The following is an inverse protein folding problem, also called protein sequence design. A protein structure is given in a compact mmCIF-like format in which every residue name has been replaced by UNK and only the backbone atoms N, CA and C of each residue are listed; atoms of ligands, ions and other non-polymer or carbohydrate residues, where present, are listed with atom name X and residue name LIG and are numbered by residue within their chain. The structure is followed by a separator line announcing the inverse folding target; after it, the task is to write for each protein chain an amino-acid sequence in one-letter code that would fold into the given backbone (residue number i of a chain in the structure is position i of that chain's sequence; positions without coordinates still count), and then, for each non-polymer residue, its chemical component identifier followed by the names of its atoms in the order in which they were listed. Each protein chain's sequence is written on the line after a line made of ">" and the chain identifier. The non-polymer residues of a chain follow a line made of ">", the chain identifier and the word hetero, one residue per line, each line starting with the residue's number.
data_IF_096421290024
#
_entry.id   IF_096421290024
#
_cell.length_a   1.000
_cell.length_b   1.000
_cell.length_c   1.000
_cell.angle_alpha   90.00
_cell.angle_beta   90.00
_cell.angle_gamma   90.00
#
_symmetry.space_group_name_H-M   'P 1'
#
loop_
_entity.id
_entity.type
_entity.pdbx_description
1 polymer ?
#
# COMPACT_ATOMS: atom_id res chain seq x y z
N UNK A 1 38.71 -67.26 41.20
CA UNK A 1 40.03 -66.28 40.35
C UNK A 1 38.05 -65.43 40.09
N UNK A 2 38.29 -63.89 41.02
CA UNK A 2 37.19 -63.00 41.23
C UNK A 2 37.68 -62.09 40.31
N UNK A 3 37.25 -61.73 38.99
CA UNK A 3 36.98 -61.16 38.01
C UNK A 3 36.30 -59.86 38.62
N UNK A 4 36.55 -58.72 38.86
CA UNK A 4 36.20 -57.80 39.55
C UNK A 4 36.80 -57.01 38.42
N UNK A 5 35.79 -56.32 37.67
CA UNK A 5 36.02 -55.02 36.90
C UNK A 5 36.68 -53.84 37.72
N UNK A 6 37.82 -53.03 37.34
CA UNK A 6 38.07 -51.63 38.03
C UNK A 6 37.19 -50.70 37.95
N UNK A 7 37.07 -50.34 38.83
CA UNK A 7 36.14 -49.31 39.52
C UNK A 7 36.25 -47.98 38.75
N UNK A 8 37.13 -47.49 37.83
CA UNK A 8 36.99 -46.70 36.68
C UNK A 8 36.11 -47.43 35.07
N UNK A 9 36.29 -48.47 35.00
CA UNK A 9 35.26 -48.81 34.14
C UNK A 9 33.56 -48.87 34.41
N UNK A 10 33.27 -48.86 35.58
CA UNK A 10 31.97 -48.80 36.58
C UNK A 10 31.57 -47.21 36.18
N UNK A 11 32.46 -46.58 36.67
CA UNK A 11 31.70 -44.74 36.60
C UNK A 11 31.64 -44.58 35.02
N UNK A 12 32.05 -44.73 33.76
CA UNK A 12 32.83 -45.06 32.52
C UNK A 12 30.93 -45.51 31.92
N UNK A 13 30.55 -46.48 32.32
CA UNK A 13 29.50 -47.52 31.91
C UNK A 13 28.06 -46.64 32.49
N UNK A 14 28.08 -46.06 33.74
CA UNK A 14 27.49 -45.64 34.36
C UNK A 14 26.87 -43.66 33.57
N UNK A 15 28.01 -43.22 33.38
CA UNK A 15 28.09 -42.36 32.45
C UNK A 15 27.57 -42.16 31.10
N UNK A 16 27.47 -43.42 30.74
CA UNK A 16 27.57 -43.77 29.41
C UNK A 16 26.26 -44.18 29.20
N UNK A 17 25.20 -44.67 30.21
CA UNK A 17 24.11 -45.08 30.33
C UNK A 17 23.45 -43.57 30.64
N UNK A 18 23.84 -42.92 31.40
CA UNK A 18 22.92 -42.01 31.77
C UNK A 18 22.65 -40.56 30.29
N UNK A 19 23.91 -40.80 29.76
CA UNK A 19 24.15 -40.34 28.44
C UNK A 19 23.28 -40.84 27.87
N UNK A 20 23.09 -41.58 26.88
CA UNK A 20 22.14 -42.91 26.45
C UNK A 20 20.87 -42.17 26.93
N UNK A 21 20.43 -42.43 28.73
CA UNK A 21 19.30 -42.13 29.09
C UNK A 21 18.53 -40.85 28.70
N UNK A 22 19.23 -39.51 28.80
CA UNK A 22 19.28 -38.10 28.01
C UNK A 22 18.99 -38.25 27.19
N UNK A 23 19.39 -38.76 25.86
CA UNK A 23 19.57 -38.74 24.42
C UNK A 23 17.60 -39.36 24.03
N UNK A 24 17.55 -40.45 24.24
CA UNK A 24 16.09 -41.29 24.29
C UNK A 24 15.16 -40.47 24.61
N UNK A 25 15.35 -39.51 25.89
CA UNK A 25 14.35 -38.80 26.74
C UNK A 25 14.37 -37.23 26.44
N UNK A 26 14.99 -37.16 24.93
CA UNK A 26 15.25 -35.68 24.30
C UNK A 26 15.41 -34.80 25.30
N UNK A 27 16.68 -34.91 26.01
CA UNK A 27 16.63 -34.28 27.30
C UNK A 27 18.02 -33.60 26.91
N UNK A 28 18.58 -34.02 25.37
CA UNK A 28 19.96 -33.45 24.91
C UNK A 28 19.52 -33.74 23.17
N UNK A 29 19.73 -32.20 22.52
CA UNK A 29 19.28 -31.84 21.45
C UNK A 29 20.75 -31.97 20.47
N UNK A 30 21.83 -31.97 20.87
CA UNK A 30 23.26 -32.64 20.44
C UNK A 30 24.20 -32.11 21.21
N UNK A 31 25.10 -33.39 20.88
CA UNK A 31 26.95 -33.29 21.55
C UNK A 31 27.81 -33.10 20.59
N UNK A 32 28.70 -32.35 21.65
CA UNK A 32 29.67 -32.11 20.76
C UNK A 32 31.08 -33.81 20.94
N UNK A 33 31.58 -33.77 20.12
CA UNK A 33 33.01 -34.95 19.79
C UNK A 33 34.09 -34.32 19.91
N UNK A 34 35.24 -34.15 20.88
CA UNK A 34 36.60 -34.22 20.45
C UNK A 34 37.09 -34.80 19.55
N UNK A 35 37.39 -34.19 18.41
CA UNK A 35 38.29 -35.28 17.72
C UNK A 35 39.50 -34.61 17.29
N UNK A 36 41.07 -35.33 17.17
CA UNK A 36 42.56 -34.68 16.71
C UNK A 36 42.24 -33.85 16.29
N UNK A 37 41.81 -33.23 15.52
CA UNK A 37 41.45 -31.80 14.14
C UNK A 37 40.10 -31.12 14.89
N UNK A 38 40.01 -30.84 15.89
CA UNK A 38 38.46 -29.97 16.57
C UNK A 38 37.87 -30.43 17.22
N UNK A 39 36.42 -29.68 17.06
CA UNK A 39 35.64 -29.94 18.29
C UNK A 39 34.27 -30.15 16.97
N UNK A 40 33.94 -31.24 17.16
CA UNK A 40 32.40 -31.75 15.89
C UNK A 40 31.10 -31.91 17.08
N UNK A 41 29.95 -31.16 16.46
CA UNK A 41 28.95 -30.85 16.89
C UNK A 41 28.07 -31.90 16.19
N UNK A 42 27.77 -32.70 16.80
CA UNK A 42 26.23 -33.68 16.15
C UNK A 42 24.71 -33.58 17.01
N UNK A 43 24.43 -32.92 16.07
CA UNK A 43 22.77 -32.82 16.30
C UNK A 43 22.09 -34.34 16.16
N UNK A 44 21.11 -34.50 17.04
CA UNK A 44 20.33 -35.40 16.88
C UNK A 44 18.95 -35.59 15.80
N UNK A 45 19.33 -36.71 14.86
CA UNK A 45 17.90 -36.67 13.97
C UNK A 45 16.88 -36.64 14.92
N UNK A 46 15.55 -35.28 14.84
CA UNK A 46 14.77 -35.80 15.47
C UNK A 46 14.25 -34.36 15.94
N UNK A 47 15.43 -33.63 16.53
CA UNK A 47 14.74 -32.37 16.98
C UNK A 47 14.64 -30.99 15.96
N UNK A 48 15.45 -31.11 15.19
CA UNK A 48 15.64 -29.88 13.95
C UNK A 48 14.53 -30.15 12.98
N UNK A 49 13.71 -31.67 12.33
CA UNK A 49 12.86 -32.04 11.85
C UNK A 49 11.79 -30.97 11.43
N UNK A 50 11.00 -30.41 12.36
CA UNK A 50 9.83 -29.53 12.52
C UNK A 50 10.64 -28.16 11.59
N UNK A 51 11.46 -27.35 12.37
CA UNK A 51 11.89 -26.58 12.04
C UNK A 51 12.62 -26.41 10.48
N UNK A 52 13.06 -27.61 10.41
CA UNK A 52 13.86 -27.68 8.60
C UNK A 52 12.67 -28.13 7.74
N UNK A 53 11.76 -29.09 8.33
CA UNK A 53 10.58 -28.65 7.60
C UNK A 53 9.83 -27.28 7.14
N UNK A 54 9.62 -26.41 8.02
CA UNK A 54 8.82 -25.84 8.22
C UNK A 54 9.35 -24.22 6.84
N UNK A 55 11.33 -24.35 6.92
CA UNK A 55 11.64 -23.56 6.53
C UNK A 55 11.78 -24.02 4.64
N UNK A 56 11.93 -25.24 4.48
CA UNK A 56 12.07 -26.41 3.12
C UNK A 56 10.71 -25.86 2.57
N UNK A 57 9.75 -25.60 3.09
CA UNK A 57 8.32 -25.38 2.81
C UNK A 57 7.48 -24.28 2.86
N UNK A 58 8.61 -23.07 3.16
CA UNK A 58 8.22 -21.36 2.80
C UNK A 58 8.36 -21.31 1.57
N UNK A 59 7.18 -20.53 1.37
CA UNK A 59 7.09 -20.00 -0.18
C UNK A 59 8.23 -19.21 -0.87
N UNK A 60 8.81 -18.13 0.54
CA UNK A 60 9.73 -17.52 0.24
C UNK A 60 11.25 -18.29 0.48
N UNK A 61 11.97 -17.43 -0.30
CA UNK A 61 13.11 -17.91 -0.42
C UNK A 61 14.12 -17.31 1.03
N UNK A 62 14.59 -18.82 1.43
CA UNK A 62 15.32 -18.06 2.40
C UNK A 62 16.65 -18.83 2.53
N UNK A 63 17.65 -18.42 3.31
CA UNK A 63 19.26 -18.94 2.92
C UNK A 63 19.87 -18.32 4.29
N UNK A 64 20.70 -19.06 4.73
CA UNK A 64 21.60 -18.59 5.93
C UNK A 64 23.04 -18.31 4.63
N UNK A 65 23.71 -17.45 5.81
CA UNK A 65 25.16 -16.29 5.01
C UNK A 65 25.84 -16.62 6.41
N UNK A 66 27.27 -16.79 6.05
CA UNK A 66 28.76 -16.64 6.62
C UNK A 66 28.73 -15.44 6.68
N UNK A 67 29.77 -15.06 7.63
CA UNK A 67 30.52 -13.66 7.78
C UNK A 67 31.02 -13.28 6.58
N UNK A 68 30.83 -13.42 5.36
CA UNK A 68 31.51 -13.14 4.02
C UNK A 68 30.46 -12.93 2.79
N UNK A 69 29.11 -13.08 3.88
CA UNK A 69 28.10 -13.02 2.83
C UNK A 69 27.80 -14.18 1.72
N UNK A 70 28.36 -15.30 2.24
CA UNK A 70 28.36 -16.82 1.50
C UNK A 70 27.43 -17.24 1.82
N UNK A 71 26.67 -17.74 0.53
CA UNK A 71 25.39 -18.87 1.13
C UNK A 71 25.92 -20.06 1.70
N UNK A 72 25.34 -20.44 2.85
CA UNK A 72 25.66 -21.99 3.57
C UNK A 72 24.46 -23.03 3.44
N UNK A 73 22.99 -21.97 3.40
CA UNK A 73 22.43 -22.98 3.60
C UNK A 73 21.28 -22.36 2.57
N UNK A 74 20.61 -22.95 1.81
CA UNK A 74 19.38 -22.80 1.00
C UNK A 74 18.36 -23.36 1.07
N UNK A 75 16.81 -22.44 0.96
CA UNK A 75 15.54 -23.72 0.87
C UNK A 75 15.50 -23.58 -0.54
N UNK A 76 14.31 -24.48 -0.86
CA UNK A 76 14.29 -24.94 -2.22
C UNK A 76 13.38 -23.81 -2.93
N UNK A 77 13.00 -23.19 -2.36
CA UNK A 77 12.13 -21.78 -2.88
C UNK A 77 13.16 -20.60 -3.16
N UNK A 78 13.98 -20.43 -2.79
CA UNK A 78 15.25 -19.32 -2.73
C UNK A 78 15.80 -20.38 -4.39
N UNK A 79 16.12 -21.46 -4.12
CA UNK A 79 16.76 -21.97 -5.57
C UNK A 79 15.35 -21.78 -6.68
N UNK A 80 14.84 -21.83 -6.74
CA UNK A 80 13.64 -21.93 -7.69
C UNK A 80 12.96 -20.47 -8.07
N UNK A 81 13.53 -19.68 -6.92
CA UNK A 81 13.13 -17.99 -7.27
C UNK A 81 14.72 -17.55 -8.12
N UNK A 82 15.94 -18.18 -7.83
CA UNK A 82 16.89 -18.14 -8.50
C UNK A 82 17.04 -18.87 -10.37
N UNK A 83 16.29 -19.49 -9.92
CA UNK A 83 16.70 -20.78 -11.28
C UNK A 83 17.73 -21.34 -11.20
N UNK A 84 18.48 -21.53 -10.20
CA UNK A 84 19.81 -22.02 -9.96
C UNK A 84 19.93 -23.44 -9.30
N UNK A 85 20.09 -24.66 -9.57
CA UNK A 85 20.17 -25.73 -8.36
C UNK A 85 20.41 -25.33 -6.70
N UNK A 86 20.08 -26.25 -6.23
CA UNK A 86 20.30 -25.46 -4.63
C UNK A 86 21.84 -26.14 -4.29
N UNK A 87 22.63 -27.13 -5.04
CA UNK A 87 24.06 -27.52 -5.10
C UNK A 87 24.75 -26.32 -5.21
N UNK A 88 24.36 -25.85 -6.59
CA UNK A 88 25.20 -24.70 -7.23
C UNK A 88 25.27 -23.54 -6.11
N UNK A 89 24.04 -22.67 -5.62
CA UNK A 89 24.14 -21.88 -4.54
C UNK A 89 24.79 -21.57 -2.96
N UNK A 90 25.11 -22.68 -3.00
CA UNK A 90 26.35 -22.96 -1.93
C UNK A 90 27.71 -22.67 -1.74
N UNK A 91 28.02 -21.72 -0.94
CA UNK A 91 29.07 -20.88 -1.21
C UNK A 91 29.96 -19.84 -2.13
N UNK A 92 28.20 -19.47 -2.83
CA UNK A 92 28.49 -18.60 -3.57
C UNK A 92 28.13 -17.12 -3.16
N UNK A 93 28.73 -16.25 -3.36
CA UNK A 93 28.21 -14.90 -2.40
C UNK A 93 26.42 -14.20 -2.92
N UNK A 94 25.56 -13.71 -2.02
CA UNK A 94 24.35 -13.66 -2.40
C UNK A 94 24.37 -12.16 -3.51
N UNK A 95 25.67 -11.72 -2.93
CA UNK A 95 25.49 -10.64 -4.40
C UNK A 95 25.46 -10.64 -5.92
N UNK A 96 26.19 -11.75 -5.80
CA UNK A 96 26.34 -12.58 -7.21
C UNK A 96 24.91 -12.36 -7.89
N UNK A 97 23.37 -12.78 -7.31
CA UNK A 97 22.93 -12.36 -7.78
C UNK A 97 21.88 -10.85 -8.05
N UNK A 98 22.65 -10.34 -7.56
CA UNK A 98 22.32 -8.94 -7.69
C UNK A 98 22.60 -7.95 -8.68
N UNK A 99 21.73 -7.00 -9.09
CA UNK A 99 22.56 -6.08 -9.93
C UNK A 99 23.70 -5.33 -9.60
N UNK A 100 24.52 -5.18 -10.16
CA UNK A 100 25.61 -4.24 -9.77
C UNK A 100 25.62 -2.72 -9.24
N UNK A 101 24.43 -1.88 -9.37
CA UNK A 101 24.26 -0.85 -9.08
C UNK A 101 23.18 -1.39 -7.28
N UNK A 102 22.55 -2.59 -7.66
CA UNK A 102 21.96 -2.50 -5.77
C UNK A 102 22.70 -3.90 -4.44
N UNK A 103 23.78 -4.35 -5.81
CA UNK A 103 25.17 -4.28 -4.84
C UNK A 103 25.42 -3.97 -3.60
N UNK A 104 25.51 -2.41 -3.17
CA UNK A 104 26.36 -1.79 -2.69
C UNK A 104 24.83 -1.58 -1.40
N UNK A 105 23.73 -1.70 -1.68
CA UNK A 105 22.25 -1.24 -1.26
C UNK A 105 22.28 -3.13 -0.10
N UNK A 106 22.49 -3.99 -0.66
CA UNK A 106 22.71 -5.19 -0.21
C UNK A 106 23.60 -5.29 0.88
N UNK A 107 24.54 -5.03 0.20
CA UNK A 107 25.66 -5.19 1.30
C UNK A 107 25.65 -4.20 2.73
N UNK A 108 24.93 -3.10 2.59
CA UNK A 108 24.37 -2.26 3.60
C UNK A 108 23.73 -2.80 4.52
N UNK A 109 22.64 -3.78 3.82
CA UNK A 109 21.65 -4.08 4.99
C UNK A 109 22.17 -5.32 5.36
N UNK A 110 22.68 -6.37 4.61
CA UNK A 110 23.99 -7.96 5.54
C UNK A 110 24.37 -6.91 6.44
N UNK A 111 25.27 -5.69 6.71
CA UNK A 111 26.10 -5.01 7.73
C UNK A 111 25.25 -4.69 8.80
N UNK A 112 24.05 -3.85 8.56
CA UNK A 112 23.21 -3.25 9.38
C UNK A 112 22.49 -4.28 10.21
N UNK A 113 22.34 -5.30 9.52
CA UNK A 113 21.50 -6.87 10.37
C UNK A 113 22.58 -7.43 11.13
N UNK A 114 24.22 -7.15 11.63
CA UNK A 114 25.03 -7.36 12.91
C UNK A 114 24.39 -6.70 13.97
N UNK A 115 23.87 -5.49 13.93
CA UNK A 115 23.47 -5.28 15.21
C UNK A 115 21.93 -5.64 15.64
N UNK A 116 21.18 -6.45 14.73
CA UNK A 116 19.78 -6.52 14.98
C UNK A 116 18.66 -7.13 13.65
N UNK A 117 17.79 -6.56 12.94
CA UNK A 117 17.68 -6.75 11.91
C UNK A 117 17.45 -5.88 11.01
N UNK A 118 17.73 -6.10 9.60
CA UNK A 118 17.44 -4.72 8.68
C UNK A 118 16.44 -5.46 7.38
N UNK A 119 15.73 -4.72 7.12
CA UNK A 119 15.22 -4.87 5.50
C UNK A 119 15.54 -3.63 4.29
N UNK A 120 14.73 -4.59 3.38
CA UNK A 120 15.02 -4.05 2.20
C UNK A 120 14.54 -4.05 0.89
N UNK A 121 14.05 -3.14 0.00
CA UNK A 121 14.04 -3.79 -1.36
C UNK A 121 15.56 -3.41 -2.35
N UNK A 122 15.31 -4.42 -3.59
CA UNK A 122 16.39 -4.48 -4.59
C UNK A 122 16.03 -5.37 -5.14
N UNK A 123 17.08 -5.70 -6.33
CA UNK A 123 16.58 -6.34 -7.80
C UNK A 123 17.58 -7.67 -7.66
N UNK A 124 16.82 -9.08 -7.90
CA UNK A 124 17.39 -10.14 -8.04
C UNK A 124 17.82 -10.88 -9.57
N UNK A 125 18.65 -10.98 -9.54
CA UNK A 125 19.31 -11.69 -10.88
C UNK A 125 18.88 -12.80 -10.65
N UNK A 126 18.03 -13.42 -11.93
CA UNK A 126 17.92 -14.78 -11.96
C UNK A 126 19.21 -15.62 -13.23
N UNK A 127 18.74 -17.07 -12.84
CA UNK A 127 20.16 -17.32 -13.95
C UNK A 127 20.12 -17.25 -15.16
N UNK A 128 18.79 -16.62 -15.59
CA UNK A 128 18.73 -16.25 -17.22
C UNK A 128 18.99 -14.90 -17.43
N UNK A 129 19.39 -14.22 -16.25
CA UNK A 129 19.72 -12.38 -16.85
C UNK A 129 18.18 -12.13 -16.35
N UNK A 130 16.87 -12.26 -15.48
CA UNK A 130 15.98 -11.77 -15.72
C UNK A 130 15.75 -10.78 -13.97
N UNK A 131 16.05 -9.71 -14.49
CA UNK A 131 15.86 -8.83 -13.10
C UNK A 131 14.22 -8.75 -11.97
N UNK A 132 14.33 -9.40 -11.28
CA UNK A 132 13.12 -9.63 -10.27
C UNK A 132 12.77 -8.17 -9.27
N UNK A 133 12.01 -7.62 -8.86
CA UNK A 133 11.96 -6.54 -7.59
C UNK A 133 11.84 -7.96 -6.42
N UNK A 134 12.27 -7.37 -5.38
CA UNK A 134 12.24 -8.85 -4.19
C UNK A 134 12.39 -7.91 -2.64
N UNK A 135 11.68 -8.44 -2.05
CA UNK A 135 12.42 -7.73 -0.80
C UNK A 135 13.33 -8.70 0.42
N UNK A 136 14.50 -7.97 0.43
CA UNK A 136 15.21 -8.97 1.44
C UNK A 136 14.82 -8.23 3.21
N UNK A 137 14.84 -9.65 4.42
CA UNK A 137 15.18 -9.15 5.33
C UNK A 137 16.35 -10.10 5.75
N UNK A 138 17.20 -9.42 6.49
CA UNK A 138 18.23 -9.99 7.09
C UNK A 138 17.90 -10.00 8.64
N UNK A 139 18.48 -11.30 9.37
CA UNK A 139 18.30 -11.15 10.47
C UNK A 139 19.79 -11.67 11.47
N UNK A 140 20.32 -11.88 12.23
CA UNK A 140 21.69 -12.25 13.15
C UNK A 140 20.83 -13.15 14.03
N UNK A 141 21.55 -14.85 13.11
CA UNK A 141 21.66 -15.85 13.74
C UNK A 141 21.96 -16.52 14.98
N UNK A 142 23.44 -15.74 15.16
CA UNK A 142 24.35 -16.65 15.71
C UNK A 142 24.58 -14.96 17.13
N UNK A 143 25.27 -15.24 17.99
CA UNK A 143 25.70 -14.39 19.12
C UNK A 143 27.36 -14.03 18.36
N UNK A 144 27.87 -14.77 18.43
CA UNK A 144 29.04 -14.39 17.54
C UNK A 144 29.42 -14.10 16.11
N UNK A 145 28.03 -13.74 15.45
CA UNK A 145 28.07 -12.99 13.98
C UNK A 145 28.65 -13.77 12.63
N UNK A 146 28.48 -14.94 13.37
CA UNK A 146 29.08 -15.79 11.81
C UNK A 146 28.28 -16.69 11.16
N UNK A 147 26.92 -16.20 11.67
CA UNK A 147 25.85 -16.43 10.55
C UNK A 147 24.56 -15.63 10.58
N UNK A 148 24.62 -15.04 9.57
CA UNK A 148 22.78 -14.37 8.94
C UNK A 148 21.74 -14.95 8.59
N UNK A 149 21.05 -14.69 8.94
CA UNK A 149 19.66 -15.52 8.18
C UNK A 149 19.02 -14.16 7.28
N UNK A 150 18.57 -14.87 5.64
CA UNK A 150 17.89 -13.57 5.30
C UNK A 150 16.23 -14.45 3.94
N UNK A 151 15.63 -13.84 4.54
CA UNK A 151 14.32 -14.10 4.19
C UNK A 151 14.62 -12.94 2.36
N UNK A 152 13.72 -13.92 1.26
CA UNK A 152 13.91 -13.09 -0.23
C UNK A 152 12.72 -13.22 -0.73
N UNK A 153 11.73 -12.11 -0.48
CA UNK A 153 10.45 -12.52 -0.83
C UNK A 153 10.26 -11.73 -2.64
N UNK A 154 9.73 -12.88 -3.65
CA UNK A 154 9.16 -12.13 -5.01
C UNK A 154 8.12 -10.91 -4.87
N UNK A 155 8.41 -9.71 -5.50
CA UNK A 155 7.50 -8.63 -5.11
C UNK A 155 7.08 -8.69 -6.64
N UNK A 156 7.08 -9.28 -8.00
CA UNK A 156 6.77 -8.87 -9.01
C UNK A 156 4.70 -8.91 -9.25
N UNK A 157 4.23 -10.25 -8.27
CA UNK A 157 3.02 -10.08 -8.64
C UNK A 157 2.82 -8.81 -7.97
N UNK A 158 3.16 -8.52 -6.85
CA UNK A 158 2.60 -7.27 -6.03
C UNK A 158 2.75 -6.49 -6.93
N UNK A 159 3.60 -5.91 -7.21
CA UNK A 159 4.04 -4.64 -8.51
C UNK A 159 3.17 -4.78 -10.14
N UNK A 160 3.02 -5.78 -10.51
CA UNK A 160 2.17 -5.85 -11.28
C UNK A 160 0.77 -5.74 -11.23
N UNK A 161 0.22 -5.92 -9.84
CA UNK A 161 -0.99 -5.90 -9.59
C UNK A 161 -1.17 -4.38 -9.58
N UNK A 162 -0.05 -3.54 -8.68
CA UNK A 162 0.03 -2.09 -8.51
C UNK A 162 -0.35 -1.52 -9.14
N UNK A 163 0.39 -2.27 -10.56
CA UNK A 163 0.79 -1.06 -12.05
C UNK A 163 -0.64 -1.07 -12.84
N UNK A 164 -1.41 -2.36 -12.72
CA UNK A 164 -2.60 -2.16 -13.37
C UNK A 164 -3.48 -1.71 -12.18
N UNK A 165 -3.52 -1.99 -11.36
CA UNK A 165 -4.70 -1.03 -10.26
C UNK A 165 -3.98 1.04 -10.59
N UNK A 166 -3.12 1.28 -11.19
CA UNK A 166 -2.69 2.67 -11.49
C UNK A 166 -3.46 2.76 -13.18
N UNK A 167 -3.51 2.00 -14.09
CA UNK A 167 -3.63 2.13 -15.63
C UNK A 167 -5.00 2.11 -15.17
N UNK A 168 -5.65 1.15 -14.06
CA UNK A 168 -7.03 1.18 -14.24
C UNK A 168 -7.94 2.76 -13.90
N UNK A 169 -6.70 3.21 -12.33
CA UNK A 169 -7.44 4.47 -12.01
C UNK A 169 -7.24 5.42 -13.05
N UNK A 170 -5.79 5.65 -13.83
CA UNK A 170 -5.85 6.63 -15.00
C UNK A 170 -7.15 6.78 -16.44
N UNK A 171 -7.47 5.48 -16.54
CA UNK A 171 -8.35 5.20 -17.64
C UNK A 171 -9.54 5.95 -17.32
N UNK A 172 -10.42 5.78 -16.12
CA UNK A 172 -10.80 5.55 -15.13
C UNK A 172 -11.72 7.54 -14.74
N UNK A 173 -10.22 8.36 -14.67
CA UNK A 173 -10.21 9.54 -14.81
C UNK A 173 -10.50 10.56 -15.72
N UNK A 174 -9.57 9.78 -17.07
CA UNK A 174 -9.77 10.08 -18.33
C UNK A 174 -11.09 10.15 -18.69
N UNK A 175 -11.99 8.72 -18.86
CA UNK A 175 -13.06 8.53 -19.16
C UNK A 175 -14.19 9.39 -17.95
N UNK A 176 -13.82 9.72 -16.73
CA UNK A 176 -14.43 10.34 -16.48
C UNK A 176 -14.39 11.91 -17.13
N UNK A 177 -13.39 12.79 -17.35
CA UNK A 177 -12.95 14.25 -17.49
C UNK A 177 -13.90 14.11 -19.04
N UNK A 178 -13.51 12.62 -20.21
CA UNK A 178 -13.90 12.74 -21.21
C UNK A 178 -16.04 12.81 -21.07
N UNK A 179 -16.41 12.21 -20.95
CA UNK A 179 -18.36 12.13 -20.34
C UNK A 179 -18.61 13.42 -19.70
N UNK A 180 -17.73 14.02 -19.07
CA UNK A 180 -18.13 15.51 -18.20
C UNK A 180 -18.11 16.70 -19.34
N UNK A 181 -16.94 16.41 -20.23
CA UNK A 181 -17.30 17.19 -21.42
C UNK A 181 -18.01 16.94 -22.58
N UNK A 182 -18.53 15.77 -22.98
CA UNK A 182 -19.31 15.69 -23.84
C UNK A 182 -20.95 16.16 -22.76
N UNK A 183 -20.80 15.58 -21.75
CA UNK A 183 -22.30 16.58 -21.41
C UNK A 183 -22.29 17.92 -20.99
N UNK A 184 -21.54 18.52 -20.83
CA UNK A 184 -20.91 19.69 -20.96
C UNK A 184 -21.48 20.79 -22.16
N UNK A 185 -20.90 19.91 -23.20
CA UNK A 185 -20.95 20.56 -24.71
C UNK A 185 -21.60 20.42 -25.50
N UNK A 186 -22.33 18.75 -25.23
CA UNK A 186 -23.74 18.08 -26.68
C UNK A 186 -24.56 18.67 -25.89
N UNK A 187 -24.80 18.13 -24.46
CA UNK A 187 -26.37 18.18 -23.55
C UNK A 187 -25.88 20.19 -23.56
N UNK A 188 -25.18 20.48 -22.72
CA UNK A 188 -25.42 21.65 -22.54
C UNK A 188 -25.60 22.58 -23.43
N UNK A 189 -25.52 22.52 -24.28
CA UNK A 189 -25.83 23.27 -26.07
C UNK A 189 -26.86 23.17 -26.15
N UNK A 190 -27.29 21.86 -26.12
CA UNK A 190 -28.67 22.05 -26.55
C UNK A 190 -29.96 22.27 -25.73
N UNK A 191 -29.87 21.68 -24.37
CA UNK A 191 -30.26 22.93 -23.65
C UNK A 191 -30.52 24.23 -23.14
N UNK A 192 -29.33 24.74 -23.65
CA UNK A 192 -29.44 26.07 -24.15
C UNK A 192 -30.28 26.75 -25.24
N UNK A 193 -29.99 25.97 -26.28
CA UNK A 193 -30.71 26.19 -27.73
C UNK A 193 -32.43 26.61 -27.12
N UNK A 194 -32.52 25.07 -26.53
CA UNK A 194 -34.10 25.13 -25.87
C UNK A 194 -34.64 26.21 -25.12
N UNK A 195 -33.63 26.22 -24.02
CA UNK A 195 -33.59 27.44 -23.83
C UNK A 195 -34.43 29.06 -24.18
N UNK A 196 -33.32 28.93 -25.10
CA UNK A 196 -33.43 30.52 -25.88
C UNK A 196 -34.83 30.14 -26.60
N UNK A 197 -35.20 29.16 -27.62
CA UNK A 197 -36.13 29.11 -28.34
C UNK A 197 -37.69 29.16 -27.03
N UNK A 198 -37.93 28.81 -25.95
CA UNK A 198 -38.79 28.80 -24.91
C UNK A 198 -38.86 30.35 -24.62
N UNK A 199 -37.79 30.57 -24.55
CA UNK A 199 -37.63 32.65 -24.11
C UNK A 199 -38.43 33.35 -25.21
N UNK A 200 -37.87 32.94 -26.25
CA UNK A 200 -38.59 33.68 -27.46
C UNK A 200 -39.95 33.43 -27.54
N UNK A 201 -40.74 31.83 -27.11
CA UNK A 201 -42.40 32.05 -27.22
C UNK A 201 -42.68 33.23 -25.94
N UNK A 202 -42.26 32.51 -24.65
CA UNK A 202 -42.10 33.95 -23.66
C UNK A 202 -42.39 35.17 -23.58
N UNK A 203 -41.55 35.81 -24.77
CA UNK A 203 -41.88 37.11 -24.96
C UNK A 203 -43.12 37.35 -25.57
N UNK A 204 -43.78 36.51 -26.80
CA UNK A 204 -44.74 36.10 -27.03
C UNK A 204 -46.32 35.66 -26.80
N UNK A 205 -45.96 35.68 -25.07
CA UNK A 205 -47.16 34.49 -24.54
C UNK A 205 -48.48 35.45 -24.41
N UNK A 206 -48.33 37.27 -24.55
CA UNK A 206 -50.05 37.66 -25.01
C UNK A 206 -50.57 37.47 -25.64
N UNK A 207 -50.23 36.42 -26.84
CA UNK A 207 -50.49 35.79 -27.98
C UNK A 207 -51.20 34.35 -27.87
N UNK A 208 -50.60 34.01 -26.31
CA UNK A 208 -50.81 32.37 -26.22
C UNK A 208 -52.50 32.33 -25.30
N UNK A 209 -52.94 31.17 -25.55
CA UNK A 209 -54.22 30.93 -24.52
C UNK A 209 -53.78 30.89 -23.17
N UNK A 210 -54.56 30.85 -22.00
CA UNK A 210 -53.89 30.34 -21.05
C UNK A 210 -53.26 29.43 -20.43
N UNK A 211 -53.72 28.19 -21.47
CA UNK A 211 -53.05 26.92 -21.13
C UNK A 211 -51.72 26.80 -21.42
N UNK A 212 -51.62 27.08 -23.08
CA UNK A 212 -50.39 26.61 -23.71
C UNK A 212 -49.03 28.34 -22.70
N UNK A 213 -49.70 29.33 -22.49
CA UNK A 213 -48.82 29.85 -21.54
C UNK A 213 -48.28 29.56 -20.20
N UNK A 214 -49.49 28.55 -19.95
CA UNK A 214 -48.47 27.89 -18.10
C UNK A 214 -48.24 26.74 -19.11
N UNK A 215 -47.94 25.71 -19.89
CA UNK A 215 -47.13 24.53 -20.40
C UNK A 215 -45.60 25.64 -20.92
N UNK A 216 -45.84 26.85 -21.81
CA UNK A 216 -44.30 27.24 -21.52
C UNK A 216 -43.46 27.84 -20.48
N UNK A 217 -43.91 28.40 -19.30
CA UNK A 217 -43.49 28.49 -18.32
C UNK A 217 -43.01 27.20 -17.69
N UNK A 218 -43.69 25.86 -17.67
CA UNK A 218 -43.41 24.89 -16.65
C UNK A 218 -42.19 24.24 -17.45
N UNK A 219 -42.30 24.41 -19.07
CA UNK A 219 -41.51 24.03 -20.33
C UNK A 219 -39.65 24.43 -19.76
N UNK A 220 -39.79 26.31 -19.16
CA UNK A 220 -38.27 26.77 -19.26
C UNK A 220 -38.07 26.49 -18.01
N UNK A 221 -38.71 26.06 -16.81
CA UNK A 221 -38.82 25.82 -15.48
C UNK A 221 -37.94 24.31 -15.39
N UNK A 222 -38.30 23.37 -16.14
CA UNK A 222 -37.84 21.97 -16.56
C UNK A 222 -36.59 21.49 -16.86
N UNK A 223 -36.50 22.90 -18.29
CA UNK A 223 -35.45 22.98 -19.03
C UNK A 223 -34.12 23.78 -18.24
N UNK A 224 -34.31 24.50 -16.75
CA UNK A 224 -33.61 25.20 -15.68
C UNK A 224 -32.85 24.09 -15.01
N UNK A 225 -34.15 23.07 -15.15
CA UNK A 225 -33.73 22.38 -13.49
C UNK A 225 -32.87 21.20 -14.40
N UNK A 226 -33.34 20.87 -15.43
CA UNK A 226 -31.84 20.07 -16.28
C UNK A 226 -30.84 20.15 -16.45
N UNK A 227 -31.02 21.87 -16.94
CA UNK A 227 -29.82 22.62 -17.07
C UNK A 227 -28.63 22.32 -15.60
N UNK A 228 -29.37 22.50 -14.28
CA UNK A 228 -28.41 22.64 -13.28
C UNK A 228 -28.08 21.07 -13.10
N UNK A 229 -28.72 20.14 -13.19
CA UNK A 229 -28.71 18.77 -12.91
C UNK A 229 -27.39 18.12 -13.56
N UNK A 230 -27.23 18.30 -15.02
CA UNK A 230 -26.60 18.28 -15.85
C UNK A 230 -25.21 18.78 -15.57
N UNK A 231 -25.10 20.02 -15.46
CA UNK A 231 -24.00 20.79 -14.84
C UNK A 231 -23.87 20.39 -13.56
N UNK A 232 -24.06 19.86 -12.72
CA UNK A 232 -23.79 19.29 -11.25
C UNK A 232 -23.01 18.28 -11.63
N UNK A 233 -23.70 16.92 -12.44
CA UNK A 233 -23.31 15.70 -13.04
C UNK A 233 -21.62 15.96 -13.22
N UNK A 234 -21.87 16.34 -14.14
CA UNK A 234 -20.23 17.03 -14.97
C UNK A 234 -19.25 17.29 -14.59
N UNK A 235 -19.93 18.10 -12.99
CA UNK A 235 -18.42 18.56 -11.99
C UNK A 235 -18.47 17.64 -11.36
N UNK A 236 -19.32 16.41 -10.75
CA UNK A 236 -19.01 15.61 -10.30
C UNK A 236 -18.06 15.09 -10.54
N UNK A 237 -17.98 14.37 -12.16
CA UNK A 237 -17.39 13.48 -12.79
C UNK A 237 -16.14 14.37 -12.64
N UNK A 238 -15.79 15.32 -13.47
CA UNK A 238 -14.54 16.17 -13.63
C UNK A 238 -14.80 17.52 -13.21
N UNK A 239 -14.35 18.36 -12.77
CA UNK A 239 -14.55 20.01 -12.18
C UNK A 239 -13.89 20.27 -13.34
N UNK A 240 -14.79 21.19 -14.68
CA UNK A 240 -13.93 22.25 -15.72
C UNK A 240 -13.04 23.26 -14.48
N UNK A 241 -13.50 23.48 -13.32
CA UNK A 241 -12.78 25.14 -12.78
C UNK A 241 -11.38 24.47 -12.06
N UNK A 242 -10.99 22.82 -12.27
CA UNK A 242 -9.65 22.42 -12.16
C UNK A 242 -8.86 22.54 -12.98
N UNK A 243 -9.51 22.58 -14.37
CA UNK A 243 -8.23 22.90 -15.19
C UNK A 243 -8.30 24.35 -15.54
N UNK A 244 -9.30 25.21 -15.19
CA UNK A 244 -9.22 26.46 -15.30
C UNK A 244 -8.85 27.27 -14.48
N UNK A 245 -9.11 27.27 -13.54
CA UNK A 245 -9.23 28.21 -11.86
C UNK A 245 -8.55 27.24 -10.78
N UNK A 246 -8.29 26.02 -10.91
CA UNK A 246 -7.28 25.13 -10.35
C UNK A 246 -8.05 24.80 -9.23
N UNK A 247 -7.21 24.00 -8.34
CA UNK A 247 -7.49 23.37 -7.38
C UNK A 247 -8.39 23.68 -6.51
N UNK A 248 -8.27 25.05 -5.68
CA UNK A 248 -8.48 26.21 -4.54
C UNK A 248 -9.75 26.10 -4.65
N UNK A 249 -10.09 26.86 -6.22
CA UNK A 249 -11.48 27.21 -6.54
C UNK A 249 -12.06 25.35 -7.04
N UNK A 250 -12.14 24.87 -7.41
CA UNK A 250 -12.99 23.52 -8.17
C UNK A 250 -13.07 23.28 -6.61
N UNK A 251 -12.48 23.04 -5.64
CA UNK A 251 -12.69 22.51 -3.73
C UNK A 251 -14.03 23.54 -3.26
N UNK A 252 -13.26 24.65 -3.22
CA UNK A 252 -14.82 25.62 -2.82
C UNK A 252 -16.04 25.28 -3.54
N UNK A 253 -16.44 25.13 -4.85
CA UNK A 253 -17.37 24.79 -5.63
C UNK A 253 -18.04 23.58 -5.31
N UNK A 254 -17.31 22.59 -4.94
CA UNK A 254 -17.72 21.32 -4.63
C UNK A 254 -18.22 21.11 -3.38
N UNK A 255 -17.40 21.69 -2.36
CA UNK A 255 -17.63 22.14 -1.00
C UNK A 255 -19.12 22.29 -0.92
N UNK A 256 -18.86 23.60 -1.36
CA UNK A 256 -20.54 24.61 -1.12
C UNK A 256 -21.69 23.73 -1.91
N UNK A 257 -21.45 22.88 -2.84
CA UNK A 257 -22.50 21.65 -3.24
C UNK A 257 -22.77 20.54 -2.58
N UNK A 258 -21.59 20.16 -1.68
CA UNK A 258 -21.72 18.62 -0.99
C UNK A 258 -22.31 19.60 0.01
N UNK A 259 -22.46 20.47 0.83
CA UNK A 259 -23.63 20.76 2.02
C UNK A 259 -24.37 21.24 2.10
N UNK A 260 -25.05 22.00 0.72
CA UNK A 260 -26.38 21.96 0.76
C UNK A 260 -27.19 20.88 0.34
N UNK A 261 -26.46 19.82 -0.41
CA UNK A 261 -27.33 17.94 -0.91
C UNK A 261 -26.83 17.33 0.50
N UNK A 262 -25.91 17.39 1.40
CA UNK A 262 -25.70 16.05 2.47
C UNK A 262 -26.18 16.79 3.71
N UNK A 263 -26.33 18.16 4.01
CA UNK A 263 -26.64 18.88 5.46
C UNK A 263 -25.70 19.28 6.06
N UNK A 264 -24.59 18.17 5.81
CA UNK A 264 -23.36 18.55 6.69
C UNK A 264 -22.17 20.04 6.19
N UNK A 265 -22.09 20.71 7.77
CA UNK A 265 -21.37 21.73 7.21
C UNK A 265 -19.35 20.97 6.87
N UNK A 266 -19.31 21.55 6.57
CA UNK A 266 -17.93 21.48 5.39
C UNK A 266 -16.91 22.99 5.73
N UNK A 267 -15.89 23.01 6.36
CA UNK A 267 -15.11 24.10 6.74
C UNK A 267 -13.77 23.95 5.56
N UNK A 268 -13.04 25.07 4.84
CA UNK A 268 -11.77 24.99 3.95
C UNK A 268 -11.09 25.83 4.45
N UNK A 269 -10.08 25.19 5.25
CA UNK A 269 -8.60 25.67 5.39
C UNK A 269 -7.64 26.06 4.33
N UNK A 270 -7.46 26.93 3.89
CA UNK A 270 -6.30 26.96 2.33
C UNK A 270 -5.90 28.49 2.37
N UNK A 271 -4.26 28.10 2.53
CA UNK A 271 -3.92 29.41 2.42
C UNK A 271 -4.36 30.40 1.26
N UNK A 272 -4.25 31.59 1.54
CA UNK A 272 -4.66 32.20 0.20
C UNK A 272 -3.41 32.67 -0.85
N UNK A 273 -2.23 32.03 -0.42
CA UNK A 273 -0.88 31.98 -1.30
C UNK A 273 -0.86 30.50 -1.75
N UNK A 274 -2.06 29.86 -1.88
CA UNK A 274 -1.40 28.32 -2.16
C UNK A 274 -0.89 27.80 -3.56
N UNK A 275 -1.74 29.01 -4.51
CA UNK A 275 -1.03 28.53 -5.81
C UNK A 275 -1.66 27.63 -6.85
N UNK A 276 -0.81 27.39 -8.39
CA UNK A 276 -1.31 25.62 -8.98
C UNK A 276 -0.58 24.68 -8.42
N UNK A 277 -0.66 24.00 -8.92
CA UNK A 277 0.19 22.47 -8.73
C UNK A 277 -0.11 22.04 -10.04
N UNK A 278 0.97 20.72 -10.23
CA UNK A 278 0.70 19.97 -11.35
C UNK A 278 -0.98 19.50 -11.28
N UNK A 279 -0.91 19.34 -12.49
CA UNK A 279 -2.40 18.95 -12.73
C UNK A 279 -2.56 17.37 -12.62
N UNK A 280 -2.20 16.27 -12.07
CA UNK A 280 -1.97 15.50 -11.81
C UNK A 280 -2.14 15.50 -10.25
N UNK A 281 -1.68 16.28 -9.57
CA UNK A 281 -1.44 16.36 -7.82
C UNK A 281 -3.09 16.65 -7.68
N UNK A 282 -2.91 17.79 -8.71
CA UNK A 282 -4.65 18.82 -8.38
C UNK A 282 -5.79 17.46 -8.41
N UNK A 283 -5.71 16.85 -9.74
CA UNK A 283 -6.59 16.18 -9.66
C UNK A 283 -6.74 14.86 -8.34
N UNK A 284 -5.43 14.14 -8.09
CA UNK A 284 -5.29 13.39 -7.08
C UNK A 284 -6.08 14.18 -5.89
N UNK A 285 -5.51 15.29 -5.40
CA UNK A 285 -5.97 15.31 -3.85
C UNK A 285 -7.73 15.94 -4.13
N UNK A 286 -7.95 16.66 -5.17
CA UNK A 286 -9.54 16.97 -5.08
C UNK A 286 -10.19 14.90 -5.33
N UNK A 287 -10.26 13.82 -5.84
CA UNK A 287 -10.22 13.00 -5.52
C UNK A 287 -10.66 12.07 -4.60
N UNK A 288 -9.16 12.41 -3.55
CA UNK A 288 -9.49 12.36 -2.11
C UNK A 288 -10.30 12.68 -1.87
N UNK A 289 -10.85 14.01 -1.60
CA UNK A 289 -11.08 15.03 -0.76
C UNK A 289 -12.86 14.59 -1.28
N UNK A 290 -13.07 14.15 -2.39
CA UNK A 290 -14.15 13.64 -2.90
C UNK A 290 -14.54 12.47 -2.30
N UNK A 291 -13.94 11.76 -1.78
CA UNK A 291 -13.99 10.17 -1.01
C UNK A 291 -14.04 10.49 0.13
N UNK A 292 -12.94 11.59 0.89
CA UNK A 292 -13.60 11.26 2.31
C UNK A 292 -14.74 11.89 2.64
N UNK A 293 -15.35 12.99 1.83
CA UNK A 293 -16.43 13.79 2.12
C UNK A 293 -17.97 12.71 1.77
N UNK A 294 -17.49 11.56 0.23
CA UNK A 294 -18.06 10.73 0.26
C UNK A 294 -18.34 9.86 1.58
N UNK A 295 -17.36 9.45 1.98
CA UNK A 295 -17.24 8.28 3.34
C UNK A 295 -17.79 8.94 4.61
N UNK A 296 -17.42 10.39 4.59
CA UNK A 296 -18.49 11.07 5.75
C UNK A 296 -19.70 11.21 5.81
N UNK A 297 -20.54 11.19 4.70
CA UNK A 297 -21.45 11.06 4.49
C UNK A 297 -21.93 9.81 4.50
N UNK A 298 -21.86 8.69 3.74
CA UNK A 298 -22.17 7.32 4.20
C UNK A 298 -21.77 6.56 5.29
N UNK A 299 -20.70 7.03 6.31
CA UNK A 299 -20.50 6.11 7.52
C UNK A 299 -20.21 7.16 8.46
N UNK A 300 -19.78 8.60 8.78
CA UNK A 300 -19.57 9.26 10.03
C UNK A 300 -20.37 9.09 11.05
N UNK A 301 -21.83 9.98 10.16
CA UNK A 301 -22.68 10.20 10.99
C UNK A 301 -22.49 11.53 11.47
N UNK A 302 -21.33 12.43 11.01
CA UNK A 302 -20.95 13.43 11.50
C UNK A 302 -21.28 14.88 10.48
N UNK A 303 -22.50 15.91 11.70
CA UNK A 303 -23.13 16.90 10.60
C UNK A 303 -21.88 17.96 10.41
N UNK A 304 -20.62 17.94 10.68
CA UNK A 304 -19.27 18.76 10.17
C UNK A 304 -18.29 18.28 9.96
N UNK A 305 -17.15 18.61 8.86
CA UNK A 305 -15.99 18.07 8.37
C UNK A 305 -15.22 19.59 8.23
N UNK A 306 -14.00 19.35 8.23
CA UNK A 306 -12.95 20.53 8.07
C UNK A 306 -11.87 19.66 6.90
N UNK A 307 -10.95 20.35 6.12
CA UNK A 307 -10.55 20.15 5.02
C UNK A 307 -9.60 21.39 4.89
N UNK A 308 -8.43 20.64 5.26
CA UNK A 308 -7.05 21.93 5.29
C UNK A 308 -6.18 21.43 4.35
N UNK A 309 -5.52 22.30 4.03
CA UNK A 309 -4.56 22.29 2.85
C UNK A 309 -3.11 23.25 3.49
N UNK A 310 -2.19 22.60 3.49
CA UNK A 310 -0.41 23.19 4.20
C UNK A 310 0.10 22.64 2.76
N UNK A 311 0.73 23.87 2.87
CA UNK A 311 2.68 23.99 1.88
C UNK A 311 3.48 24.31 2.33
N UNK A 312 4.17 23.12 2.62
CA UNK A 312 5.60 23.54 3.31
C UNK A 312 6.72 23.18 2.66
N UNK A 313 7.28 24.42 2.42
CA UNK A 313 8.73 24.02 1.14
C UNK A 313 8.15 22.88 -0.13
N UNK A 314 8.84 21.55 -0.03
CA UNK A 314 8.77 20.93 -1.14
C UNK A 314 7.47 19.78 -0.98
N UNK A 315 6.41 20.06 0.57
CA UNK A 315 5.54 19.06 0.95
C UNK A 315 4.21 19.91 1.20
N UNK A 316 3.66 18.70 0.52
CA UNK A 316 2.29 19.36 0.79
C UNK A 316 1.30 18.15 1.62
N UNK A 317 0.43 18.58 2.10
CA UNK A 317 -0.17 17.85 4.00
C UNK A 317 -1.56 18.23 3.02
N UNK A 318 -2.32 17.47 3.06
CA UNK A 318 -4.03 17.30 3.30
C UNK A 318 -4.49 16.69 4.43
N UNK A 319 -5.07 17.23 4.62
CA UNK A 319 -5.94 16.51 5.97
C UNK A 319 -7.92 16.70 5.60
N UNK A 320 -8.38 15.61 5.90
CA UNK A 320 -10.12 15.60 6.27
C UNK A 320 -10.09 15.11 7.44
N UNK A 321 -11.03 16.16 8.34
CA UNK A 321 -11.49 15.32 9.71
C UNK A 321 -12.86 15.54 9.88
N UNK A 322 -13.12 14.48 10.64
CA UNK A 322 -14.83 14.68 10.92
C UNK A 322 -15.04 14.37 12.24
N UNK A 323 -16.04 14.75 12.63
CA UNK A 323 -16.24 14.48 14.45
C UNK A 323 -17.38 13.67 14.25
N UNK A 324 -17.55 12.46 13.66
CA UNK A 324 -18.57 11.20 13.52
C UNK A 324 -18.21 10.13 14.53
N UNK A 325 -18.37 9.20 14.36
CA UNK A 325 -18.15 8.04 14.86
C UNK A 325 -16.98 7.53 15.22
N UNK A 326 -16.19 8.03 14.05
CA UNK A 326 -14.97 6.99 13.81
C UNK A 326 -15.07 5.75 13.31
N UNK A 327 -13.66 4.95 13.40
CA UNK A 327 -13.53 3.43 12.64
C UNK A 327 -12.87 2.89 13.80
N UNK A 328 -13.59 1.93 13.89
CA UNK A 328 -13.31 0.90 14.84
C UNK A 328 -11.66 0.46 15.08
N UNK A 329 -10.92 0.06 15.82
CA UNK A 329 -9.30 -0.43 15.69
C UNK A 329 -9.36 -1.69 14.91
N UNK A 330 -10.49 -2.57 14.95
CA UNK A 330 -10.07 -3.55 14.23
C UNK A 330 -10.35 -3.56 12.71
N UNK A 331 -11.27 -2.44 11.90
CA UNK A 331 -11.48 -2.00 11.16
C UNK A 331 -10.57 -1.16 10.93
N UNK A 332 -9.90 -0.55 11.33
CA UNK A 332 -8.68 0.46 10.85
C UNK A 332 -7.14 -0.46 10.37
N UNK A 333 -7.21 -1.23 11.10
CA UNK A 333 -5.94 -2.21 11.35
C UNK A 333 -5.97 -2.60 9.95
N UNK A 334 -6.88 -3.22 9.78
CA UNK A 334 -7.46 -3.99 8.04
C UNK A 334 -7.52 -3.23 7.02
N UNK A 335 -7.70 -1.64 7.41
CA UNK A 335 -7.92 -1.17 5.93
C UNK A 335 -5.87 -0.41 5.83
N UNK A 336 -5.48 -0.79 7.05
CA UNK A 336 -4.25 0.08 6.91
C UNK A 336 -3.16 -1.17 6.44
N UNK A 337 -3.39 -2.21 6.70
CA UNK A 337 -2.31 -3.82 6.68
C UNK A 337 -2.72 -4.58 5.38
N UNK A 338 -4.26 -5.17 5.10
CA UNK A 338 -4.42 -6.48 4.32
C UNK A 338 -4.60 -5.85 3.47
N UNK A 339 -4.49 -4.64 2.47
CA UNK A 339 -4.26 -4.92 1.33
C UNK A 339 -5.87 -4.55 0.73
N UNK A 340 -6.92 -5.15 1.39
CA UNK A 340 -8.28 -5.17 1.24
C UNK A 340 -9.88 -3.84 1.65
N UNK A 341 -8.52 -2.92 2.19
CA UNK A 341 -9.05 -1.73 2.07
C UNK A 341 -10.21 -1.58 1.22
N UNK A 342 -11.69 -1.38 1.59
CA UNK A 342 -12.83 -1.15 0.86
C UNK A 342 -12.06 -0.24 -0.23
N UNK A 343 -12.59 -0.33 -1.23
CA UNK A 343 -12.60 0.42 -3.20
C UNK A 343 -12.10 1.74 -2.43
N UNK A 344 -12.06 2.53 -1.99
CA UNK A 344 -12.34 3.60 -1.85
C UNK A 344 -11.22 3.94 -1.44
N UNK A 345 -10.54 3.68 0.12
CA UNK A 345 -9.02 3.99 0.93
C UNK A 345 -8.05 3.03 0.11
N UNK A 346 -8.53 2.02 -0.39
CA UNK A 346 -7.55 1.23 -1.41
C UNK A 346 -6.88 2.33 -2.78
N UNK A 347 -7.93 2.88 -3.21
CA UNK A 347 -7.88 3.82 -4.16
C UNK A 347 -7.36 5.38 -4.14
N UNK A 348 -7.37 5.41 -3.54
CA UNK A 348 -6.65 6.83 -2.03
C UNK A 348 -5.27 6.46 -2.11
N UNK A 349 -4.87 5.20 -1.93
CA UNK A 349 -3.44 4.79 -1.35
C UNK A 349 -2.86 4.83 -2.56
N UNK A 350 -3.30 4.08 -3.36
CA UNK A 350 -2.66 3.69 -4.65
C UNK A 350 -2.48 5.32 -5.63
N UNK A 351 -3.41 6.39 -5.69
CA UNK A 351 -3.27 7.15 -6.36
C UNK A 351 -2.10 8.08 -5.76
N UNK A 352 -1.83 8.42 -4.42
CA UNK A 352 -0.87 8.88 -3.65
C UNK A 352 0.68 8.19 -3.73
N UNK A 353 0.54 6.75 -4.10
CA UNK A 353 1.67 6.20 -4.10
C UNK A 353 2.45 6.26 -5.39
N UNK A 354 1.52 6.57 -6.45
CA UNK A 354 1.65 7.29 -7.92
C UNK A 354 2.54 8.03 -7.91
N UNK A 355 2.28 9.49 -6.93
CA UNK A 355 3.11 10.54 -6.71
C UNK A 355 3.91 10.59 -5.43
N UNK A 356 4.49 9.40 -4.85
CA UNK A 356 5.42 9.36 -3.82
C UNK A 356 4.78 10.06 -3.29
N UNK A 357 3.54 9.73 -2.49
CA UNK A 357 3.04 10.33 -1.21
C UNK A 357 2.88 9.19 -0.46
N UNK A 358 1.91 9.26 0.36
CA UNK A 358 1.62 8.38 1.68
C UNK A 358 0.16 8.86 2.21
N UNK A 359 -0.76 7.58 2.85
CA UNK A 359 -2.01 8.12 3.34
C UNK A 359 -1.55 7.47 4.66
N UNK A 360 -2.32 8.62 5.88
CA UNK A 360 -2.74 7.97 7.25
C UNK A 360 -4.03 8.29 7.60
N UNK A 361 -4.49 7.43 8.49
CA UNK A 361 -5.56 7.83 8.89
C UNK A 361 -5.74 7.39 10.17
N UNK A 362 -6.47 8.35 10.85
CA UNK A 362 -6.38 8.65 12.78
C UNK A 362 -7.54 8.43 12.74
N UNK A 363 -7.99 7.78 13.94
CA UNK A 363 -9.54 7.44 14.64
C UNK A 363 -9.68 7.04 15.74
N UNK A 364 -9.11 8.51 17.11
CA UNK A 364 -9.21 8.19 18.35
C UNK A 364 -10.70 8.17 18.31
N UNK A 365 -11.33 7.45 19.44
CA UNK A 365 -12.81 8.00 20.23
C UNK A 365 -13.78 8.12 19.20
N UNK A 366 -14.08 10.08 19.09
CA UNK A 366 -14.57 10.35 18.38
C UNK A 366 -14.16 10.67 16.59
N UNK A 367 -14.84 10.98 15.44
CA UNK A 367 -14.21 11.04 14.40
C UNK A 367 -12.99 10.54 13.67
N UNK A 368 -13.14 10.77 12.27
CA UNK A 368 -11.96 10.68 11.89
C UNK A 368 -11.17 11.56 10.95
N UNK A 369 -9.66 11.38 10.94
CA UNK A 369 -9.11 11.99 10.05
C UNK A 369 -8.32 11.42 9.15
N UNK A 370 -8.41 12.10 7.78
CA UNK A 370 -7.57 11.20 7.10
C UNK A 370 -6.79 12.30 6.48
N UNK A 371 -5.24 12.03 6.20
CA UNK A 371 -3.99 12.85 6.22
C UNK A 371 -2.96 12.66 4.84
N UNK A 372 -3.28 12.64 3.77
CA UNK A 372 -2.46 12.83 2.73
C UNK A 372 -0.85 13.58 2.79
N UNK A 373 0.01 12.86 2.30
CA UNK A 373 1.13 13.64 2.37
C UNK A 373 1.91 13.46 0.61
N UNK A 374 2.86 14.46 0.40
CA UNK A 374 2.82 14.37 -1.42
C UNK A 374 4.37 15.39 -1.14
N UNK A 375 5.20 14.94 -2.03
CA UNK A 375 6.02 15.99 -2.45
C UNK A 375 5.63 15.98 -3.70
N UNK A 376 5.89 17.23 -3.51
CA UNK A 376 5.38 18.60 -4.62
C UNK A 376 6.80 19.93 -5.43
N UNK A 377 7.61 19.17 -5.93
CA UNK A 377 8.80 19.96 -6.66
C UNK A 377 8.28 21.02 -7.37
#
# INVERSE_FOLDING_TARGET
>A
MNNQLPESNIHLLDEAEQTLRAIRDGAVDAFVVEEREGHRVYTLEGSDLPYSTLVERMQQGAAMLDANGCIVYANLSLAQLLGVPREKLIGLSLTRFLAPEDQSACLKLLHDAQTGSSEGETHLLRAGGESIPAHFSFSLLSRDKSATGVLISDLTYRKEQGELAARFQRMQDDERKRIARELHDSVGQLLAAIGMNISIVQLQSHKLDAEAARAVSENAMLVEQVSREIRTISHLLHPPLLDVAGLVSALRWYVDGFSERSKIKVELDIPADFGRLPDEVEIAIFRIVQECLTNIHRHSGSDSATIALAKENDSLTVQVKDNGKGIPKEKRRDLLESGRAGIGFGGMRERLRQLHGSLDIQSEGRGTTVIAKLKVA
#
